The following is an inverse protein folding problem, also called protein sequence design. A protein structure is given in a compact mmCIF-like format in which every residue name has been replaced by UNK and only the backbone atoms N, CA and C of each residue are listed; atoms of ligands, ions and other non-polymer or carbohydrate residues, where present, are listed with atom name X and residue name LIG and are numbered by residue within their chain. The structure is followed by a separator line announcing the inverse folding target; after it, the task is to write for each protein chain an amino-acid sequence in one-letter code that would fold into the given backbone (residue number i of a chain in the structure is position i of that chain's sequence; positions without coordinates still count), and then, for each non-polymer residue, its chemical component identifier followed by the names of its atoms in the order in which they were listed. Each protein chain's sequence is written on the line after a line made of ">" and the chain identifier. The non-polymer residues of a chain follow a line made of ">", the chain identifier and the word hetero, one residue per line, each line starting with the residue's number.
data_IF_917230075579
#
_entry.id   IF_917230075579
#
_cell.length_a   1.000
_cell.length_b   1.000
_cell.length_c   1.000
_cell.angle_alpha   90.00
_cell.angle_beta   90.00
_cell.angle_gamma   90.00
#
_symmetry.space_group_name_H-M   'P 1'
#
loop_
_entity.id
_entity.type
_entity.pdbx_description
1 polymer ?
#
# COMPACT_ATOMS: atom_id res chain seq x y z
N UNK A 1 -10.99 10.85 -9.38
CA UNK A 1 -11.51 10.27 -10.70
C UNK A 1 -10.60 8.62 -10.86
N UNK A 2 -9.57 8.89 -11.20
CA UNK A 2 -8.82 7.43 -11.54
C UNK A 2 -8.34 7.09 -9.99
N UNK A 3 -7.08 7.74 -9.46
CA UNK A 3 -6.89 7.59 -8.03
C UNK A 3 -8.31 6.67 -6.45
N UNK A 4 -9.22 6.92 -6.84
CA UNK A 4 -10.54 6.52 -6.48
C UNK A 4 -10.73 4.91 -6.75
N UNK A 5 -10.36 5.21 -8.07
CA UNK A 5 -11.45 3.35 -8.58
C UNK A 5 -9.40 2.43 -8.12
N UNK A 6 -8.44 3.14 -8.19
CA UNK A 6 -8.13 2.35 -7.21
C UNK A 6 -8.04 1.93 -6.11
N UNK A 7 -8.08 3.07 -5.55
CA UNK A 7 -8.88 2.95 -4.13
C UNK A 7 -9.79 1.98 -4.05
N UNK A 8 -10.34 1.94 -4.38
CA UNK A 8 -11.79 0.82 -4.54
C UNK A 8 -11.46 -0.45 -5.16
N UNK A 9 -10.65 -0.59 -6.05
CA UNK A 9 -10.21 -2.08 -6.45
C UNK A 9 -9.10 -2.55 -5.34
N UNK A 10 -8.32 -1.99 -4.39
CA UNK A 10 -7.40 -2.13 -3.26
C UNK A 10 -8.19 -2.51 -2.18
N UNK A 11 -9.80 -1.74 -1.94
CA UNK A 11 -9.97 -1.65 -0.52
C UNK A 11 -11.09 -3.25 -0.58
N UNK A 12 -11.24 -3.55 -1.71
CA UNK A 12 -11.83 -5.01 -1.14
C UNK A 12 -11.24 -6.36 -0.80
N UNK A 13 -9.84 -6.20 -0.38
CA UNK A 13 -8.81 -7.11 -0.34
C UNK A 13 -8.78 -7.02 0.79
N UNK A 14 -9.16 -8.69 2.05
CA UNK A 14 -9.31 -8.39 3.05
C UNK A 14 -8.06 -8.46 4.20
N UNK A 15 -7.97 -7.18 5.09
CA UNK A 15 -6.94 -7.41 5.58
C UNK A 15 -7.07 -9.00 7.02
N UNK A 16 -6.13 -9.82 6.64
CA UNK A 16 -5.94 -10.69 7.98
C UNK A 16 -4.64 -10.60 8.51
N UNK A 17 -3.95 -9.09 8.42
CA UNK A 17 -3.31 -9.14 9.89
C UNK A 17 -3.69 -9.25 11.20
N UNK A 18 -3.01 -9.51 12.05
CA UNK A 18 -3.18 -9.07 13.92
C UNK A 18 -3.72 -7.89 13.85
N UNK A 19 -5.17 -7.74 14.37
CA UNK A 19 -5.54 -6.54 14.49
C UNK A 19 -4.87 -5.44 15.44
N UNK A 20 -4.06 -6.49 16.73
CA UNK A 20 -3.60 -5.43 17.71
C UNK A 20 -2.31 -5.32 17.30
N UNK A 21 -1.57 -5.92 15.97
CA UNK A 21 -0.12 -5.01 15.27
C UNK A 21 -0.56 -4.48 14.00
N UNK A 22 -1.74 -3.89 14.19
CA UNK A 22 -2.07 -2.78 13.02
C UNK A 22 -1.73 -1.60 13.03
N UNK A 23 -0.53 -0.93 12.45
CA UNK A 23 -0.22 0.65 13.01
C UNK A 23 -0.99 1.56 11.68
N UNK A 24 -1.01 1.02 10.47
CA UNK A 24 -1.21 1.34 8.75
C UNK A 24 -2.63 0.70 7.70
N UNK A 25 -3.13 1.36 7.76
CA UNK A 25 -4.34 0.60 6.79
C UNK A 25 -3.92 -0.48 5.51
N UNK A 26 -4.26 -1.59 5.30
CA UNK A 26 -3.48 -2.25 4.07
C UNK A 26 -3.25 -1.51 3.01
N UNK A 27 -4.64 -1.09 2.50
CA UNK A 27 -4.87 -0.40 1.66
C UNK A 27 -3.80 0.56 1.06
N UNK A 28 -3.31 1.98 2.02
CA UNK A 28 -2.46 2.92 2.57
C UNK A 28 -1.09 1.96 2.38
N UNK A 29 -0.61 1.23 2.74
CA UNK A 29 0.19 -0.12 2.41
C UNK A 29 0.58 -0.27 0.80
N UNK A 30 -0.65 -0.82 0.19
CA UNK A 30 -0.37 -1.49 -1.04
C UNK A 30 -0.50 0.17 -1.92
N UNK A 31 -0.68 0.70 -1.71
CA UNK A 31 -1.16 1.92 -2.77
C UNK A 31 0.52 2.47 -2.43
N UNK A 32 1.21 2.52 -1.12
CA UNK A 32 2.04 3.06 -1.31
C UNK A 32 3.80 2.10 -2.29
N UNK A 33 3.30 0.99 -1.61
CA UNK A 33 4.36 -0.34 -2.66
C UNK A 33 4.10 -0.27 -3.71
N UNK A 34 2.68 0.07 -4.55
CA UNK A 34 2.42 0.23 -6.00
C UNK A 34 3.35 1.54 -6.29
N UNK A 35 3.11 2.78 -6.03
CA UNK A 35 3.58 3.60 -6.39
C UNK A 35 5.39 3.90 -6.02
N UNK A 36 5.91 3.42 -4.80
CA UNK A 36 7.14 3.17 -4.92
C UNK A 36 7.98 2.06 -6.23
N UNK A 37 7.36 1.06 -6.51
CA UNK A 37 7.62 0.47 -7.25
C UNK A 37 7.50 0.63 -8.93
N UNK A 38 6.65 1.48 -8.65
CA UNK A 38 6.75 2.07 -10.08
C UNK A 38 7.44 3.61 -10.26
N UNK A 39 7.76 4.18 -9.21
CA UNK A 39 8.84 4.63 -9.36
C UNK A 39 10.57 4.45 -9.23
N UNK A 40 10.84 3.11 -9.00
CA UNK A 40 11.87 2.56 -9.58
C UNK A 40 12.51 1.76 -8.01
N UNK A 41 11.50 1.80 -7.26
CA UNK A 41 12.11 0.54 -5.63
C UNK A 41 12.13 -0.56 -5.99
N UNK A 42 13.55 -0.58 -5.74
CA UNK A 42 13.60 -2.15 -5.67
C UNK A 42 13.62 -3.18 -4.75
N UNK A 43 13.72 -2.54 -3.40
CA UNK A 43 13.31 -3.11 -2.21
C UNK A 43 12.71 -2.74 -1.23
N UNK A 44 12.56 -2.78 -0.26
CA UNK A 44 12.04 -2.73 1.11
C UNK A 44 12.53 -1.40 1.75
N UNK A 45 13.70 -1.25 1.84
CA UNK A 45 14.41 0.12 1.98
C UNK A 45 13.92 1.46 1.07
N UNK A 46 13.96 0.80 0.02
CA UNK A 46 13.72 1.81 -1.20
C UNK A 46 12.11 2.33 -1.20
N UNK A 47 11.33 1.52 -0.46
CA UNK A 47 9.70 1.55 -0.54
C UNK A 47 9.56 2.49 1.11
N UNK A 48 10.48 2.07 1.82
CA UNK A 48 10.48 2.84 3.08
C UNK A 48 10.92 4.17 2.93
N UNK A 49 12.29 4.59 2.53
CA UNK A 49 12.75 5.63 1.63
C UNK A 49 11.84 6.64 1.09
N UNK A 50 10.79 5.84 0.43
CA UNK A 50 9.78 6.52 -0.42
C UNK A 50 8.53 7.28 0.27
N UNK A 51 7.91 6.59 1.45
CA UNK A 51 6.80 7.54 2.56
C UNK A 51 6.66 6.23 3.42
#
# INVERSE_FOLDING_TARGET
>A
MELEKLMEHISIIPDYRQAWKVEHKLSDILLLTICAVISGAEGWEDIEDFG
#
